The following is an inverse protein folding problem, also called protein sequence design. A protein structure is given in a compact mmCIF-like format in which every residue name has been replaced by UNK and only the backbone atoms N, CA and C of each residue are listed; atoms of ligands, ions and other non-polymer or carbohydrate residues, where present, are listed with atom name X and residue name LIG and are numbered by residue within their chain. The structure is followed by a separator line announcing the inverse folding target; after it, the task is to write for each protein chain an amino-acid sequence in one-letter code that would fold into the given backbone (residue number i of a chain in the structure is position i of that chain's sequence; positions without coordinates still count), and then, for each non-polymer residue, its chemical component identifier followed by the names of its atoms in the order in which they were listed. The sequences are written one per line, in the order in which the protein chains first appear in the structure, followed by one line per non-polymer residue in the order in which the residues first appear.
data_IF_423423473378
#
_entry.id   IF_423423473378
#
_cell.length_a   1.000
_cell.length_b   1.000
_cell.length_c   1.000
_cell.angle_alpha   90.00
_cell.angle_beta   90.00
_cell.angle_gamma   90.00
#
_symmetry.space_group_name_H-M   'P 1'
#
loop_
_entity.id
_entity.type
_entity.pdbx_description
1 polymer ?
#
# COMPACT_ATOMS: atom_id res chain seq x y z
N UNK A 1 -20.92 -31.02 21.39
CA UNK A 1 -19.83 -31.56 22.05
C UNK A 1 -18.84 -30.48 21.19
N UNK A 2 -18.01 -29.73 21.41
CA UNK A 2 -17.13 -28.98 20.53
C UNK A 2 -15.89 -29.72 21.29
N UNK A 3 -15.49 -30.92 20.30
CA UNK A 3 -14.36 -31.44 20.75
C UNK A 3 -13.09 -30.32 19.97
N UNK A 4 -11.87 -30.59 20.49
CA UNK A 4 -10.69 -30.24 20.23
C UNK A 4 -10.30 -30.15 18.78
N UNK A 5 -10.75 -31.18 17.82
CA UNK A 5 -10.82 -31.71 16.42
C UNK A 5 -11.21 -30.18 15.69
N UNK A 6 -13.16 -29.75 16.24
CA UNK A 6 -13.90 -29.04 15.97
C UNK A 6 -13.23 -27.62 15.72
N UNK A 7 -12.62 -27.43 17.27
CA UNK A 7 -12.11 -25.97 17.78
C UNK A 7 -10.93 -26.01 16.61
N UNK A 8 -10.23 -26.63 16.82
CA UNK A 8 -8.98 -27.09 15.29
C UNK A 8 -9.37 -26.50 14.22
N UNK A 9 -10.43 -27.29 13.31
CA UNK A 9 -11.10 -26.91 12.27
C UNK A 9 -11.61 -26.09 12.10
N UNK A 10 -12.49 -25.35 12.99
CA UNK A 10 -12.60 -23.92 12.96
C UNK A 10 -11.62 -22.58 13.02
N UNK A 11 -10.76 -22.73 13.66
CA UNK A 11 -8.81 -21.97 13.55
C UNK A 11 -8.77 -21.90 12.65
N UNK A 12 -8.57 -23.57 11.66
CA UNK A 12 -7.41 -23.73 10.30
C UNK A 12 -9.05 -22.74 9.19
N UNK A 13 -10.01 -23.13 9.32
CA UNK A 13 -11.26 -22.59 8.08
C UNK A 13 -10.81 -20.89 8.50
N UNK A 14 -10.98 -20.45 9.69
CA UNK A 14 -10.93 -18.80 10.10
C UNK A 14 -9.26 -18.07 9.18
N UNK A 15 -8.56 -18.85 9.38
CA UNK A 15 -7.28 -18.62 8.90
C UNK A 15 -7.10 -18.50 7.30
N UNK A 16 -7.72 -19.69 6.76
CA UNK A 16 -7.91 -20.14 5.56
C UNK A 16 -8.66 -18.70 4.84
N UNK A 17 -10.06 -17.93 5.11
CA UNK A 17 -10.81 -17.17 5.36
C UNK A 17 -9.89 -15.71 5.35
N UNK A 18 -9.03 -15.62 6.36
CA UNK A 18 -7.92 -14.72 6.36
C UNK A 18 -6.86 -14.42 5.02
N UNK A 19 -6.42 -15.25 5.03
CA UNK A 19 -5.49 -15.73 4.66
C UNK A 19 -6.11 -15.30 2.55
N UNK A 20 -7.17 -15.80 2.31
CA UNK A 20 -7.95 -16.30 0.97
C UNK A 20 -7.98 -14.46 0.82
N UNK A 21 -8.60 -13.78 1.57
CA UNK A 21 -9.25 -12.27 1.70
C UNK A 21 -8.07 -11.58 1.42
N UNK A 22 -7.12 -11.71 2.49
CA UNK A 22 -5.52 -11.14 2.76
C UNK A 22 -5.45 -10.64 1.11
N UNK A 23 -4.92 -12.19 0.34
CA UNK A 23 -4.48 -12.37 -1.30
C UNK A 23 -5.29 -11.50 -1.88
N UNK A 24 -6.49 -11.37 -2.29
CA UNK A 24 -7.60 -11.10 -3.00
C UNK A 24 -6.76 -9.34 -2.86
N UNK A 25 -7.20 -9.08 -1.63
CA UNK A 25 -6.69 -7.02 -1.34
C UNK A 25 -5.30 -7.06 -1.63
N UNK A 26 -4.19 -8.03 -1.26
CA UNK A 26 -3.06 -7.73 -2.25
C UNK A 26 -2.84 -7.33 -3.16
N UNK A 27 -3.62 -8.34 -4.08
CA UNK A 27 -3.51 -8.05 -5.31
C UNK A 27 -4.36 -7.10 -6.19
N UNK A 28 -5.98 -6.53 -5.23
CA UNK A 28 -6.38 -5.53 -5.35
C UNK A 28 -5.65 -4.23 -5.62
N UNK A 29 -4.69 -4.16 -4.32
CA UNK A 29 -3.62 -2.88 -4.04
C UNK A 29 -2.51 -2.77 -5.11
N UNK A 30 -2.06 -4.10 -5.41
CA UNK A 30 -0.78 -3.72 -6.36
C UNK A 30 -1.54 -3.80 -8.01
N UNK A 31 -2.74 -3.96 -8.26
CA UNK A 31 -3.83 -3.26 -9.09
C UNK A 31 -3.29 -1.58 -9.31
N UNK A 32 -4.19 -0.90 -8.33
CA UNK A 32 -3.58 0.26 -7.98
C UNK A 32 -2.03 1.13 -8.24
N UNK A 33 -1.11 0.15 -7.13
CA UNK A 33 0.19 0.02 -7.14
C UNK A 33 1.11 0.04 -8.36
N UNK A 34 0.51 -0.54 -9.64
CA UNK A 34 1.02 -1.03 -11.00
C UNK A 34 0.50 0.21 -11.93
N UNK A 35 -0.49 0.61 -11.60
CA UNK A 35 -1.14 1.44 -12.72
C UNK A 35 -0.97 2.93 -12.15
N UNK A 36 -0.82 3.48 -10.97
CA UNK A 36 -0.18 4.68 -10.76
C UNK A 36 1.39 4.73 -11.15
N UNK A 37 1.96 3.68 -11.15
CA UNK A 37 3.31 3.91 -11.13
C UNK A 37 4.09 3.85 -13.03
N UNK A 38 2.55 3.29 -13.66
CA UNK A 38 2.55 3.32 -15.76
C UNK A 38 2.23 4.85 -15.55
N UNK A 39 1.15 5.65 -14.37
CA UNK A 39 0.40 6.61 -14.89
C UNK A 39 1.85 7.76 -14.75
N UNK A 40 2.59 7.51 -13.89
CA UNK A 40 3.64 8.71 -13.44
C UNK A 40 3.08 9.50 -12.23
N UNK A 41 2.33 8.50 -11.82
CA UNK A 41 1.73 9.41 -10.23
C UNK A 41 2.83 8.92 -9.36
N UNK A 42 3.20 9.83 -8.55
CA UNK A 42 4.18 9.13 -7.08
C UNK A 42 3.27 8.17 -5.89
N UNK A 43 3.77 7.50 -6.20
CA UNK A 43 3.48 6.25 -4.82
C UNK A 43 4.12 6.45 -3.37
N UNK A 44 3.82 7.06 -2.14
CA UNK A 44 4.47 7.30 -1.09
C UNK A 44 4.73 6.04 0.24
N UNK A 45 3.33 5.00 -0.24
CA UNK A 45 3.30 3.66 0.55
C UNK A 45 2.24 2.84 0.00
N UNK A 46 3.00 1.60 -0.24
CA UNK A 46 2.49 0.25 -0.74
C UNK A 46 2.62 -0.66 0.78
N UNK A 47 1.27 -0.49 1.50
CA UNK A 47 1.04 -1.24 2.36
C UNK A 47 0.27 -2.61 2.69
N UNK A 48 1.06 -3.93 2.59
CA UNK A 48 0.67 -4.88 3.02
C UNK A 48 -0.21 -5.04 4.46
N UNK A 49 -1.59 -5.19 4.56
CA UNK A 49 -1.79 -5.45 6.23
C UNK A 49 -2.63 -3.55 6.22
N UNK A 50 -3.22 -3.35 7.44
CA UNK A 50 -3.43 -2.44 8.29
C UNK A 50 -2.81 -2.14 9.70
N UNK A 51 -2.76 -0.66 10.04
CA UNK A 51 -2.41 -0.71 11.14
C UNK A 51 -0.80 0.15 11.43
N UNK A 52 -0.06 -0.15 12.80
CA UNK A 52 0.99 0.60 12.86
C UNK A 52 2.27 -0.52 11.72
N UNK A 53 2.96 -0.23 10.95
CA UNK A 53 4.10 -0.35 10.32
C UNK A 53 4.95 -1.36 11.66
N UNK A 54 4.51 -3.37 10.68
CA UNK A 54 5.89 -3.96 11.73
C UNK A 54 7.37 -3.22 11.31
N UNK A 55 7.07 -3.98 9.93
CA UNK A 55 7.96 -3.62 8.66
C UNK A 55 8.16 -3.02 7.98
N UNK A 56 9.01 -2.35 7.33
CA UNK A 56 8.81 -1.31 6.25
C UNK A 56 10.53 -1.72 5.46
N UNK A 57 10.60 -1.59 3.79
CA UNK A 57 11.66 -1.27 3.11
C UNK A 57 11.43 -0.27 2.18
N UNK A 58 12.22 0.34 1.87
CA UNK A 58 12.84 1.78 0.82
C UNK A 58 13.55 1.41 0.17
N UNK A 59 13.73 1.69 -1.04
CA UNK A 59 14.90 2.08 -1.91
C UNK A 59 16.09 3.14 -1.54
N UNK A 60 17.57 2.53 -0.87
CA UNK A 60 17.92 3.98 -0.77
C UNK A 60 18.08 4.04 0.80
N UNK A 61 17.21 3.31 1.77
CA UNK A 61 17.06 3.40 3.48
C UNK A 61 17.65 2.11 3.49
N UNK A 62 16.98 0.93 3.24
CA UNK A 62 16.86 -0.44 3.70
C UNK A 62 15.79 -0.92 4.27
N UNK A 63 15.55 -2.15 4.94
CA UNK A 63 14.96 -2.34 6.08
C UNK A 63 15.08 -1.80 7.03
N UNK A 64 13.66 -1.69 7.61
CA UNK A 64 13.39 -0.75 9.10
C UNK A 64 12.67 -1.66 9.80
N UNK A 65 12.11 -1.17 10.97
CA UNK A 65 11.69 -2.00 11.98
C UNK A 65 10.54 -0.85 12.37
N UNK A 66 9.14 -0.76 12.09
CA UNK A 66 8.47 0.23 11.78
C UNK A 66 8.49 1.22 10.48
N UNK A 67 8.06 2.56 10.39
CA UNK A 67 8.04 3.44 9.65
C UNK A 67 9.44 4.16 8.95
N UNK A 68 9.89 3.66 7.86
CA UNK A 68 11.03 4.24 7.05
C UNK A 68 10.66 5.79 6.67
N UNK A 69 9.73 6.82 7.01
CA UNK A 69 9.06 7.87 6.44
C UNK A 69 10.10 8.90 7.36
N UNK A 70 10.29 8.37 8.45
CA UNK A 70 11.35 9.60 8.71
C UNK A 70 12.73 9.24 8.60
N UNK A 71 13.15 8.50 8.40
CA UNK A 71 14.72 8.23 7.50
C UNK A 71 14.62 8.75 6.48
N UNK A 72 13.08 8.51 5.41
CA UNK A 72 12.91 9.32 4.34
C UNK A 72 13.29 10.58 4.26
N UNK A 73 12.26 11.76 5.04
CA UNK A 73 12.76 13.12 5.42
C UNK A 73 13.77 13.62 5.56
N UNK A 74 14.43 12.77 6.71
CA UNK A 74 16.07 13.34 7.10
C UNK A 74 17.10 13.52 5.65
N UNK A 75 16.66 12.42 4.53
CA UNK A 75 17.70 12.32 3.53
C UNK A 75 17.05 12.72 2.99
N UNK A 76 15.39 13.14 2.35
CA UNK A 76 15.26 14.63 1.27
C UNK A 76 16.25 16.08 2.31
N UNK A 77 15.83 15.93 3.36
CA UNK A 77 16.56 17.42 4.03
C UNK A 77 17.98 17.29 3.79
N UNK A 78 18.74 16.52 3.45
CA UNK A 78 20.06 16.43 3.53
C UNK A 78 20.28 16.10 1.46
N UNK A 79 19.57 16.53 0.85
CA UNK A 79 19.61 16.53 -0.31
C UNK A 79 20.18 14.92 -0.83
N UNK A 80 19.80 13.97 -0.49
CA UNK A 80 20.05 13.02 -1.17
C UNK A 80 18.38 12.44 -1.38
N UNK A 81 17.44 12.91 -1.56
CA UNK A 81 16.24 12.59 -1.46
C UNK A 81 16.19 11.76 -3.07
N UNK A 82 17.20 12.37 -4.34
CA UNK A 82 16.75 11.55 -5.67
C UNK A 82 17.31 10.61 -6.03
N UNK A 83 18.31 9.87 -4.54
CA UNK A 83 19.12 8.53 -4.65
C UNK A 83 18.25 7.54 -3.88
N UNK A 84 16.85 8.43 -3.13
CA UNK A 84 15.91 7.29 -2.36
C UNK A 84 14.69 6.57 -3.18
N UNK A 85 14.24 5.97 -3.21
CA UNK A 85 12.57 5.73 -3.65
C UNK A 85 11.81 6.65 -3.18
N UNK A 86 10.59 7.14 -3.49
CA UNK A 86 9.98 8.20 -2.26
C UNK A 86 8.13 6.88 -2.31
N UNK A 87 8.44 5.84 -2.46
CA UNK A 87 7.68 4.76 -1.82
C UNK A 87 7.77 3.61 -1.00
N UNK A 88 7.52 3.94 -0.33
CA UNK A 88 7.81 2.86 1.24
C UNK A 88 6.93 1.26 1.12
N UNK A 89 7.62 0.52 1.16
CA UNK A 89 7.01 -0.93 1.04
C UNK A 89 6.82 -1.10 2.39
N UNK A 90 5.73 -1.55 3.07
CA UNK A 90 5.28 -1.52 4.41
C UNK A 90 4.41 -2.86 4.58
N UNK A 91 4.70 -3.68 5.40
CA UNK A 91 4.13 -4.74 6.33
C UNK A 91 3.44 -3.97 7.62
N UNK A 92 2.02 -3.86 7.79
CA UNK A 92 1.16 -4.08 8.92
C UNK A 92 0.93 -5.07 9.59
N UNK A 93 0.45 -4.79 11.00
CA UNK A 93 0.26 -5.64 12.14
C UNK A 93 -1.14 -6.01 11.97
N UNK A 94 -1.95 -5.51 11.04
CA UNK A 94 -3.34 -6.17 10.76
C UNK A 94 -3.26 -7.08 9.45
N UNK A 95 -3.23 -8.46 9.25
CA UNK A 95 -3.12 -8.80 7.82
C UNK A 95 -4.19 -8.86 6.77
N UNK A 96 -4.96 -8.35 6.83
CA UNK A 96 -6.64 -8.54 6.66
C UNK A 96 -6.70 -6.96 5.89
N UNK A 97 -5.96 -6.54 4.55
CA UNK A 97 -6.20 -6.13 3.79
C UNK A 97 -4.84 -5.13 3.52
N UNK A 98 -5.07 -3.43 3.06
CA UNK A 98 -3.87 -3.09 2.36
C UNK A 98 -4.21 -2.08 1.73
N UNK A 99 -3.24 -0.95 1.63
CA UNK A 99 -3.60 0.56 0.93
C UNK A 99 -2.21 0.65 0.44
N UNK A 100 -2.45 1.59 -1.07
CA UNK A 100 -1.86 2.33 -1.84
C UNK A 100 -1.68 4.34 -1.57
N UNK A 101 -0.89 4.45 -1.04
CA UNK A 101 -0.91 5.68 -0.70
C UNK A 101 -0.09 6.69 -1.87
N UNK A 102 -0.58 7.72 -2.71
CA UNK A 102 -0.67 8.20 -3.75
C UNK A 102 -0.37 10.03 -3.47
N UNK A 103 0.78 10.45 -3.85
CA UNK A 103 0.86 12.03 -3.99
C UNK A 103 -0.71 12.81 -4.26
N UNK A 104 -0.88 13.33 -3.16
CA UNK A 104 -2.09 14.19 -3.85
C UNK A 104 -3.83 13.27 -3.17
N UNK A 105 -3.26 12.56 -2.82
CA UNK A 105 -4.50 11.39 -2.69
C UNK A 105 -4.34 10.56 -0.82
N UNK A 106 -5.01 11.48 -0.08
CA UNK A 106 -5.21 11.25 1.49
C UNK A 106 -6.41 10.77 1.54
N UNK A 107 -6.49 9.46 2.45
CA UNK A 107 -7.79 9.03 2.77
C UNK A 107 -8.41 9.75 4.01
N UNK A 108 -7.27 10.25 4.84
CA UNK A 108 -7.80 10.75 5.87
C UNK A 108 -8.38 12.40 6.07
N UNK A 109 -7.49 12.89 4.88
CA UNK A 109 -8.08 14.39 4.19
C UNK A 109 -8.54 14.27 3.11
N UNK A 110 -9.64 14.36 2.54
CA UNK A 110 -9.91 14.44 1.05
C UNK A 110 -9.61 15.64 0.67
N UNK A 111 -9.47 16.90 1.39
CA UNK A 111 -9.22 18.09 0.72
C UNK A 111 -7.52 17.94 0.02
N UNK A 112 -6.90 16.98 0.82
CA UNK A 112 -5.22 16.94 0.65
C UNK A 112 -5.13 16.86 -1.11
N UNK A 113 -4.88 18.42 -1.21
CA UNK A 113 -4.03 18.18 -2.79
C UNK A 113 -2.64 18.71 -2.85
N UNK A 114 -2.02 17.98 -4.00
CA UNK A 114 -0.60 18.52 -3.97
C UNK A 114 -0.20 19.08 -5.70
N UNK A 115 0.08 20.54 -5.09
CA UNK A 115 0.42 20.98 -6.40
C UNK A 115 1.65 19.85 -7.40
N UNK A 116 2.32 19.47 -6.75
CA UNK A 116 3.66 18.82 -7.91
C UNK A 116 2.83 17.58 -8.96
N UNK A 117 3.48 17.85 -10.07
CA UNK A 117 3.04 17.66 -11.53
C UNK A 117 2.82 16.10 -11.31
N UNK A 118 3.86 14.72 -10.49
CA UNK A 118 3.75 13.66 -10.49
C UNK A 118 2.25 13.46 -9.31
N UNK A 119 1.39 14.48 -8.75
CA UNK A 119 0.35 13.92 -8.22
C UNK A 119 -0.97 13.13 -8.63
N UNK A 120 -1.77 12.54 -8.00
CA UNK A 120 -2.60 11.90 -8.51
C UNK A 120 -3.44 13.02 -9.57
N UNK A 121 -4.10 14.25 -8.70
CA UNK A 121 -5.03 14.91 -9.41
C UNK A 121 -4.36 15.64 -10.49
N UNK A 122 -3.42 15.50 -10.33
CA UNK A 122 -2.87 16.84 -12.00
C UNK A 122 -2.32 15.69 -13.00
N UNK A 123 -2.79 14.13 -12.83
CA UNK A 123 -2.73 12.86 -13.55
C UNK A 123 -3.60 13.35 -14.96
N UNK A 124 -4.03 13.30 -16.21
CA UNK A 124 -5.33 13.27 -16.55
C UNK A 124 -5.99 12.39 -16.64
N UNK A 125 -7.34 12.78 -16.40
CA UNK A 125 -8.55 12.24 -15.71
C UNK A 125 -8.25 10.29 -16.24
N UNK A 126 -8.44 10.37 -17.95
CA UNK A 126 -8.58 9.45 -18.34
C UNK A 126 -7.43 8.35 -17.22
N UNK A 127 -6.40 8.21 -17.07
CA UNK A 127 -5.16 7.84 -16.20
C UNK A 127 -5.62 8.03 -15.76
N UNK A 128 -6.36 8.82 -14.41
CA UNK A 128 -6.73 8.35 -12.74
C UNK A 128 -7.89 7.53 -13.12
N UNK A 129 -8.96 7.60 -14.12
CA UNK A 129 -9.75 6.51 -13.96
C UNK A 129 -9.17 4.82 -14.54
N UNK A 130 -7.93 4.95 -14.91
CA UNK A 130 -7.23 3.50 -14.98
C UNK A 130 -6.84 2.93 -13.55
N UNK A 131 -6.17 4.07 -12.97
CA UNK A 131 -5.27 3.43 -11.80
C UNK A 131 -6.73 3.62 -10.67
N UNK A 132 -7.54 4.30 -10.70
CA UNK A 132 -9.32 3.64 -9.86
C UNK A 132 -9.79 2.64 -10.00
N UNK A 133 -9.69 2.02 -10.98
CA UNK A 133 -10.41 0.95 -11.75
C UNK A 133 -9.41 -0.82 -11.51
N UNK A 134 -8.00 -0.40 -11.48
CA UNK A 134 -7.27 -0.94 -11.63
C UNK A 134 -7.34 -2.20 -10.62
N UNK A 135 -7.59 -1.83 -9.79
CA UNK A 135 -7.74 -3.20 -8.13
C UNK A 135 -8.70 -3.55 -8.23
N UNK A 136 -9.91 -3.11 -9.04
CA UNK A 136 -11.06 -4.36 -9.39
C UNK A 136 -10.96 -4.98 -10.64
N UNK A 137 -9.83 -4.45 -11.64
CA UNK A 137 -9.81 -5.40 -12.79
C UNK A 137 -8.78 -6.42 -12.20
N UNK A 138 -7.97 -6.11 -11.04
CA UNK A 138 -6.65 -7.23 -10.92
C UNK A 138 -7.60 -8.19 -10.56
N UNK A 139 -8.56 -8.38 -9.60
CA UNK A 139 -9.00 -9.27 -9.12
C UNK A 139 -10.52 -10.18 -9.68
N UNK A 140 -10.04 -9.72 -11.24
CA UNK A 140 -11.12 -10.45 -12.08
C UNK A 140 -10.58 -10.98 -12.81
N UNK A 141 -8.94 -11.16 -13.35
CA UNK A 141 -8.01 -11.69 -14.00
C UNK A 141 -7.46 -12.66 -13.35
#
# INVERSE_FOLDING_TARGET
MFGLSGILGTIINLLTVVLGFGLIVFFHELGHFLAARWAGIRVLTFAVGFGPPIWSWRKGVGLRRGSSVKDYERLVREGRGEETSPTEYRLSALPFGGYVQMLGQDDLDPGAVSAAPDSFQNAPIWKRMVVISAGVVMNIL
#
